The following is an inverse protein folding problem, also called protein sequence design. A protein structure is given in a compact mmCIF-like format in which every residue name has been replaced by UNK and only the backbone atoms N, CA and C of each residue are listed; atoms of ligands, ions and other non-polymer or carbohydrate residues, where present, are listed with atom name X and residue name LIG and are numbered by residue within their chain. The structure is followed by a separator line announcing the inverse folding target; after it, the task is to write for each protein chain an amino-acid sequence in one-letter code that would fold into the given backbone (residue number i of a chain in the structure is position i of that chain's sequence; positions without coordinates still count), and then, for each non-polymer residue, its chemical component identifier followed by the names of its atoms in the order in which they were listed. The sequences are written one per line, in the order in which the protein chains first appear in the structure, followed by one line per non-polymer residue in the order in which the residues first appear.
data_IF_494901766966
#
_entry.id   IF_494901766966
#
_cell.length_a   1.000
_cell.length_b   1.000
_cell.length_c   1.000
_cell.angle_alpha   90.00
_cell.angle_beta   90.00
_cell.angle_gamma   90.00
#
_symmetry.space_group_name_H-M   'P 1'
#
loop_
_entity.id
_entity.type
_entity.pdbx_description
1 polymer ?
#
# COMPACT_ATOMS: atom_id res chain seq x y z
N UNK A 1 22.75 -6.56 3.77
CA UNK A 1 23.40 -6.26 2.71
C UNK A 1 22.83 -6.94 1.36
N UNK A 2 22.57 -5.99 0.43
CA UNK A 2 21.57 -6.96 -0.36
C UNK A 2 22.40 -6.67 -2.14
N UNK A 3 22.02 -7.49 -2.75
CA UNK A 3 22.24 -7.33 -4.42
C UNK A 3 21.66 -6.02 -4.53
N UNK A 4 22.47 -4.54 -5.55
CA UNK A 4 21.96 -3.70 -6.29
C UNK A 4 21.02 -4.19 -6.90
N UNK A 5 21.08 -5.14 -8.02
CA UNK A 5 19.92 -5.12 -8.95
C UNK A 5 18.71 -6.00 -8.47
N UNK A 6 18.96 -6.48 -7.25
CA UNK A 6 17.29 -7.02 -6.40
C UNK A 6 16.77 -6.17 -5.91
N UNK A 7 17.84 -4.96 -5.00
CA UNK A 7 16.91 -4.00 -4.36
C UNK A 7 16.25 -2.81 -4.99
N UNK A 8 16.93 -2.71 -6.80
CA UNK A 8 16.22 -2.04 -7.82
C UNK A 8 14.74 -2.45 -7.88
N UNK A 9 14.96 -3.51 -8.25
CA UNK A 9 13.78 -4.44 -8.80
C UNK A 9 12.93 -4.45 -7.48
N UNK A 10 13.36 -4.51 -6.20
CA UNK A 10 12.12 -4.65 -5.29
C UNK A 10 11.71 -3.62 -4.88
N UNK A 11 11.77 -2.56 -5.53
CA UNK A 11 11.22 -0.70 -5.65
C UNK A 11 10.07 -1.02 -6.69
N UNK A 12 9.69 -1.94 -7.26
CA UNK A 12 8.62 -2.21 -8.18
C UNK A 12 8.50 -1.02 -9.44
N UNK A 13 9.94 -0.57 -9.59
CA UNK A 13 10.14 0.52 -10.69
C UNK A 13 10.33 0.06 -11.82
N UNK A 14 11.46 -1.07 -11.63
CA UNK A 14 11.86 -1.69 -12.72
C UNK A 14 12.03 -3.43 -12.73
N UNK A 15 12.09 -3.80 -13.90
CA UNK A 15 12.37 -5.48 -13.96
C UNK A 15 13.64 -5.53 -13.52
N UNK A 16 14.30 -6.68 -13.09
CA UNK A 16 15.62 -7.16 -12.52
C UNK A 16 16.20 -6.74 -14.03
N UNK A 17 16.02 -6.88 -15.00
CA UNK A 17 16.88 -7.04 -16.10
C UNK A 17 17.16 -5.38 -16.69
N UNK A 18 16.24 -4.64 -16.30
CA UNK A 18 15.89 -3.32 -16.75
C UNK A 18 16.92 -2.70 -15.52
N UNK A 19 16.84 -2.67 -14.18
CA UNK A 19 17.80 -3.01 -13.52
C UNK A 19 19.29 -2.87 -13.49
N UNK A 20 19.85 -4.10 -14.01
CA UNK A 20 20.72 -4.64 -14.41
C UNK A 20 21.20 -3.54 -15.92
N UNK A 21 20.66 -3.34 -16.84
CA UNK A 21 20.63 -2.28 -17.89
C UNK A 21 21.32 -1.15 -17.58
N UNK A 22 20.14 -0.31 -16.45
CA UNK A 22 20.89 0.63 -15.67
C UNK A 22 21.85 0.99 -14.84
N UNK A 23 22.72 -0.07 -14.27
CA UNK A 23 23.80 -0.46 -13.56
C UNK A 23 24.85 -0.38 -14.21
N UNK A 24 24.81 -1.05 -15.44
CA UNK A 24 25.70 -1.25 -16.63
C UNK A 24 26.00 0.00 -17.07
N UNK A 25 24.72 0.81 -17.49
CA UNK A 25 24.86 2.00 -18.09
C UNK A 25 25.53 3.40 -16.74
N UNK A 26 25.62 2.91 -15.94
CA UNK A 26 26.36 3.85 -15.12
C UNK A 26 25.20 5.03 -14.46
N UNK A 27 23.99 4.16 -14.88
CA UNK A 27 22.65 5.29 -14.44
C UNK A 27 22.44 5.17 -12.88
N UNK A 28 22.86 4.36 -12.28
CA UNK A 28 23.14 4.28 -10.56
C UNK A 28 23.83 4.29 -10.06
N UNK A 29 23.91 5.35 -8.71
CA UNK A 29 24.82 5.16 -7.79
C UNK A 29 24.84 5.38 -6.15
N UNK A 30 25.58 4.38 -5.46
CA UNK A 30 25.48 4.31 -4.08
C UNK A 30 26.23 5.14 -3.32
N UNK A 31 25.54 6.13 -2.76
CA UNK A 31 26.59 6.88 -1.70
C UNK A 31 27.43 7.50 -2.71
N UNK A 32 26.95 8.20 -3.65
CA UNK A 32 27.68 8.87 -4.87
C UNK A 32 28.78 8.03 -5.50
N UNK A 33 28.97 6.77 -4.90
CA UNK A 33 29.73 6.10 -6.43
C UNK A 33 29.27 4.92 -7.04
N UNK A 34 29.70 5.37 -8.57
CA UNK A 34 29.87 4.14 -8.87
C UNK A 34 29.61 2.58 -8.45
N UNK A 35 28.28 1.63 -8.49
CA UNK A 35 28.89 0.54 -8.21
C UNK A 35 29.64 -0.29 -9.00
N UNK A 36 30.20 -1.44 -8.94
CA UNK A 36 31.01 -2.19 -9.70
C UNK A 36 30.06 -3.16 -10.53
N UNK A 37 28.91 -3.59 -10.32
CA UNK A 37 28.21 -4.33 -11.07
C UNK A 37 26.86 -4.49 -10.37
N UNK A 38 25.73 -5.14 -11.21
CA UNK A 38 24.57 -5.55 -10.84
C UNK A 38 24.90 -6.50 -9.04
N UNK A 39 25.66 -7.08 -9.12
CA UNK A 39 25.84 -7.93 -8.17
C UNK A 39 26.09 -7.69 -7.24
N UNK A 40 26.58 -6.37 -7.11
CA UNK A 40 27.55 -5.36 -5.91
C UNK A 40 26.11 -5.58 -4.82
N UNK A 41 27.14 -4.99 -3.53
CA UNK A 41 25.90 -5.64 -2.34
C UNK A 41 25.60 -3.80 -1.90
N UNK A 42 25.11 -3.51 -1.32
CA UNK A 42 24.09 -2.93 -0.78
C UNK A 42 23.61 -2.53 0.73
N UNK A 43 24.22 -1.66 1.47
CA UNK A 43 23.39 -2.19 2.99
C UNK A 43 22.11 -1.33 2.90
N UNK A 44 21.47 -1.55 4.15
CA UNK A 44 19.99 -1.18 4.20
C UNK A 44 20.07 0.08 4.60
N UNK A 45 19.02 1.03 4.31
CA UNK A 45 19.29 2.72 4.17
C UNK A 45 20.44 3.79 3.40
N UNK A 46 21.43 2.37 2.96
CA UNK A 46 22.32 2.89 1.82
C UNK A 46 21.72 4.26 1.10
N UNK A 47 22.08 5.15 0.61
CA UNK A 47 21.18 6.14 -0.35
C UNK A 47 21.81 5.78 -1.55
N UNK A 48 21.00 5.04 -2.06
CA UNK A 48 20.96 4.90 -3.86
C UNK A 48 20.26 6.14 -4.39
N UNK A 49 20.44 6.40 -6.22
CA UNK A 49 20.29 7.25 -6.72
C UNK A 49 20.24 6.32 -8.08
N UNK A 50 19.20 7.13 -8.78
CA UNK A 50 19.04 6.68 -10.28
C UNK A 50 19.04 7.64 -11.29
N UNK A 51 19.47 8.42 -12.23
CA UNK A 51 19.75 9.66 -12.59
C UNK A 51 19.65 10.27 -12.04
N UNK A 52 20.62 10.57 -10.89
CA UNK A 52 20.86 11.62 -9.37
C UNK A 52 19.46 11.74 -9.37
N UNK A 53 18.22 11.61 -9.22
CA UNK A 53 17.21 10.81 -8.59
C UNK A 53 17.30 10.16 -6.93
N UNK A 54 17.31 10.33 -5.71
CA UNK A 54 17.27 9.33 -5.09
C UNK A 54 15.94 8.06 -5.46
N UNK A 55 16.14 7.09 -4.72
CA UNK A 55 15.20 6.31 -4.36
C UNK A 55 15.15 5.50 -3.49
N UNK A 56 13.67 5.53 -2.78
CA UNK A 56 13.59 3.98 -1.71
C UNK A 56 13.21 3.22 -1.84
N UNK A 57 14.66 2.58 -0.79
CA UNK A 57 14.94 1.34 -1.07
C UNK A 57 14.31 0.61 -0.06
N UNK A 58 13.22 1.19 0.69
CA UNK A 58 12.46 0.38 1.57
C UNK A 58 12.59 -0.63 0.95
N UNK A 59 12.47 -2.00 1.76
CA UNK A 59 11.27 -3.43 1.45
C UNK A 59 9.88 -3.17 1.81
N UNK A 60 9.29 -2.34 2.72
CA UNK A 60 7.84 -1.87 3.16
C UNK A 60 7.91 -0.65 3.08
N UNK A 61 6.32 -0.54 1.84
CA UNK A 61 5.72 1.06 1.88
C UNK A 61 4.47 1.00 2.66
N UNK A 62 4.75 2.28 3.68
CA UNK A 62 3.29 2.32 4.78
C UNK A 62 2.97 3.87 3.80
N UNK A 63 1.63 3.77 3.69
CA UNK A 63 1.05 5.18 2.93
C UNK A 63 -0.29 5.32 3.38
N UNK A 64 -0.80 6.46 4.13
CA UNK A 64 -2.24 6.49 4.56
C UNK A 64 -2.59 7.45 3.76
N UNK A 65 -3.60 7.30 2.87
CA UNK A 65 -4.95 7.52 2.15
C UNK A 65 -5.79 8.02 2.88
N UNK A 66 -6.46 9.03 2.45
CA UNK A 66 -7.86 9.62 2.81
C UNK A 66 -8.56 9.24 1.27
N UNK A 67 -9.44 7.98 1.39
CA UNK A 67 -9.86 7.65 0.08
C UNK A 67 -11.03 8.83 0.04
N UNK A 68 -11.16 9.03 -0.91
CA UNK A 68 -12.26 10.32 -1.47
C UNK A 68 -13.81 9.11 -1.73
N UNK A 69 -14.64 9.53 -2.15
CA UNK A 69 -15.79 9.05 -2.69
C UNK A 69 -15.50 8.61 -4.24
N UNK A 70 -16.34 7.60 -4.96
CA UNK A 70 -15.61 7.60 -6.41
C UNK A 70 -14.77 6.53 -6.70
N UNK A 71 -14.32 6.08 -5.84
CA UNK A 71 -13.05 4.87 -6.27
C UNK A 71 -13.46 3.70 -5.07
N UNK A 72 -13.00 2.72 -5.74
CA UNK A 72 -12.86 1.56 -5.36
C UNK A 72 -11.16 1.04 -4.36
N UNK A 73 -11.57 0.41 -3.50
CA UNK A 73 -10.51 -0.32 -2.65
C UNK A 73 -9.82 -1.27 -3.34
N UNK A 74 -9.24 -1.12 -4.52
CA UNK A 74 -8.82 -2.21 -5.30
C UNK A 74 -7.23 -1.79 -5.91
N UNK A 75 -6.94 -2.77 -6.51
CA UNK A 75 -5.21 -2.46 -6.54
C UNK A 75 -5.09 -2.14 -8.35
N UNK A 76 -6.26 -2.95 -9.04
CA UNK A 76 -6.32 -2.32 -10.60
C UNK A 76 -8.04 -2.74 -10.87
N UNK A 77 -8.33 -2.29 -11.58
CA UNK A 77 -9.60 -2.77 -12.07
C UNK A 77 -9.84 -2.06 -13.71
N UNK A 78 -10.77 -2.76 -14.74
CA UNK A 78 -10.75 -2.51 -16.23
C UNK A 78 -11.51 -1.14 -16.15
N UNK A 79 -12.52 -0.33 -15.60
CA UNK A 79 -13.68 -0.13 -15.59
C UNK A 79 -13.30 1.20 -14.82
N UNK A 80 -13.30 0.84 -13.21
CA UNK A 80 -12.97 1.77 -12.07
C UNK A 80 -12.20 2.37 -12.05
N UNK A 81 -12.09 3.51 -11.25
CA UNK A 81 -10.94 4.21 -11.05
C UNK A 81 -10.57 3.50 -9.29
N UNK A 82 -9.50 3.16 -9.33
CA UNK A 82 -9.18 2.36 -7.94
C UNK A 82 -8.33 3.37 -7.14
N UNK A 83 -8.12 3.03 -5.26
CA UNK A 83 -7.54 3.74 -5.00
C UNK A 83 -5.90 4.01 -5.18
N UNK A 84 -5.27 3.13 -6.30
CA UNK A 84 -3.75 3.21 -6.52
C UNK A 84 -3.56 3.72 -7.40
N UNK A 85 -5.10 4.35 -8.32
CA UNK A 85 -4.62 5.72 -9.26
C UNK A 85 -4.63 6.82 -8.91
N UNK A 86 -4.94 7.04 -7.68
CA UNK A 86 -4.95 7.89 -7.05
C UNK A 86 -3.34 8.37 -6.17
N UNK A 87 -2.49 7.72 -6.57
CA UNK A 87 -1.37 7.24 -5.78
C UNK A 87 -0.18 8.88 -6.94
N UNK A 88 0.63 9.22 -6.41
CA UNK A 88 1.84 10.19 -7.75
C UNK A 88 2.41 9.09 -8.37
N UNK A 89 3.11 8.67 -9.57
CA UNK A 89 3.55 8.43 -10.47
C UNK A 89 4.82 7.73 -9.12
N UNK A 90 5.71 8.59 -8.42
CA UNK A 90 6.72 8.16 -8.10
C UNK A 90 6.50 7.15 -6.87
N UNK A 91 5.20 7.44 -5.89
CA UNK A 91 5.34 6.41 -4.85
C UNK A 91 4.45 5.01 -5.67
N UNK A 92 3.76 5.30 -6.87
CA UNK A 92 3.21 3.96 -7.47
C UNK A 92 4.36 2.52 -7.53
N UNK A 93 3.48 1.52 -6.89
CA UNK A 93 4.47 0.08 -6.71
C UNK A 93 3.47 -0.90 -7.31
N UNK A 94 4.02 -1.75 -8.05
CA UNK A 94 3.20 -2.90 -8.75
C UNK A 94 2.61 -3.82 -7.23
N UNK A 95 3.43 -3.66 -6.28
CA UNK A 95 3.08 -4.76 -5.06
C UNK A 95 2.60 -4.15 -4.04
N UNK A 96 2.05 -2.89 -4.31
CA UNK A 96 1.03 -2.08 -3.08
C UNK A 96 -0.15 -2.72 -3.25
N UNK A 97 -1.02 -2.53 -2.03
CA UNK A 97 -2.45 -3.02 -1.78
C UNK A 97 -2.94 -2.63 -1.01
N UNK A 98 -4.58 -1.99 -1.17
CA UNK A 98 -5.40 -1.27 0.48
C UNK A 98 -5.59 -2.69 1.25
N UNK A 99 -5.17 -2.02 2.58
CA UNK A 99 -5.59 -2.90 4.07
C UNK A 99 -6.65 -2.95 4.29
N UNK A 100 -7.67 -3.79 3.62
CA UNK A 100 -8.87 -3.75 4.21
C UNK A 100 -10.13 -2.87 2.92
N UNK A 101 -10.57 -2.96 2.98
CA UNK A 101 -11.56 -2.20 1.65
C UNK A 101 -12.59 -1.15 2.34
N UNK A 102 -12.77 -0.40 1.72
CA UNK A 102 -14.02 0.92 2.28
C UNK A 102 -14.64 0.64 0.92
N UNK A 103 -16.48 0.52 1.04
CA UNK A 103 -16.95 1.08 -0.42
C UNK A 103 -16.50 2.31 -1.22
N UNK A 104 -17.11 1.97 -2.07
CA UNK A 104 -16.97 3.46 -3.43
C UNK A 104 -17.40 4.64 -2.80
N UNK A 105 -18.62 4.25 -2.48
CA UNK A 105 -18.82 5.81 -1.73
C UNK A 105 -18.58 6.15 -0.19
N UNK A 106 -17.48 5.53 0.21
CA UNK A 106 -17.38 5.53 1.86
C UNK A 106 -16.03 6.19 1.53
N UNK A 107 -15.79 7.33 2.20
CA UNK A 107 -14.94 8.23 2.68
C UNK A 107 -14.10 7.64 4.12
N UNK A 108 -12.63 8.22 3.98
CA UNK A 108 -11.80 8.04 5.15
C UNK A 108 -10.60 7.55 5.03
N UNK A 109 -9.75 6.96 5.91
CA UNK A 109 -8.98 6.31 6.47
C UNK A 109 -8.69 5.05 5.69
N UNK A 110 -7.45 4.72 4.46
CA UNK A 110 -7.36 3.74 4.26
C UNK A 110 -5.79 3.52 3.79
N UNK A 111 -5.07 2.16 4.87
CA UNK A 111 -4.13 1.88 4.38
C UNK A 111 -3.50 1.41 3.47
N UNK A 112 -1.98 1.80 2.43
CA UNK A 112 -1.83 0.98 1.37
C UNK A 112 -0.33 0.60 1.71
N UNK A 113 -0.26 -0.66 1.82
CA UNK A 113 1.28 -1.36 2.06
C UNK A 113 1.13 -2.27 1.08
N UNK A 114 2.85 -2.71 1.00
CA UNK A 114 3.05 -4.03 0.33
C UNK A 114 3.66 -5.32 1.46
N UNK A 115 3.26 -5.05 2.67
CA UNK A 115 3.20 -5.75 3.78
C UNK A 115 2.47 -6.41 4.50
N UNK A 116 2.55 -7.37 4.20
CA UNK A 116 1.55 -8.66 3.57
C UNK A 116 1.08 -9.16 5.52
N UNK A 117 2.43 -9.41 5.83
CA UNK A 117 1.93 -9.62 7.60
C UNK A 117 1.53 -8.29 8.57
N UNK A 118 2.12 -7.38 8.10
CA UNK A 118 0.94 -5.83 8.76
C UNK A 118 -0.41 -6.09 8.41
N UNK A 119 -0.99 -6.21 7.33
CA UNK A 119 -1.95 -6.03 6.82
C UNK A 119 -2.89 -7.58 7.45
N UNK A 120 -2.38 -8.35 6.73
CA UNK A 120 -2.97 -9.79 8.36
C UNK A 120 -2.84 -9.39 9.53
N UNK A 121 -2.37 -8.85 9.92
CA UNK A 121 -2.38 -8.34 11.29
C UNK A 121 -3.44 -7.41 11.81
N UNK A 122 -3.82 -6.32 11.15
CA UNK A 122 -4.74 -5.92 11.14
C UNK A 122 -6.15 -6.14 10.78
N UNK A 123 -6.16 -7.14 9.30
CA UNK A 123 -7.45 -7.55 9.11
C UNK A 123 -8.10 -8.82 9.75
N UNK A 124 -7.31 -9.75 10.70
CA UNK A 124 -7.32 -11.02 10.73
C UNK A 124 -8.33 -10.44 11.84
N UNK A 125 -9.79 -11.00 11.98
CA UNK A 125 -10.85 -11.08 13.32
C UNK A 125 -10.16 -11.56 14.20
N UNK A 126 -9.50 -12.30 14.74
CA UNK A 126 -8.91 -12.76 15.65
C UNK A 126 -7.61 -11.74 16.35
N UNK A 127 -7.75 -10.34 15.74
CA UNK A 127 -6.68 -9.14 16.49
C UNK A 127 -7.53 -8.48 16.96
N UNK A 128 -8.74 -8.33 16.83
CA UNK A 128 -9.88 -7.01 17.51
C UNK A 128 -9.17 -6.24 17.15
N UNK A 129 -8.32 -5.56 16.28
CA UNK A 129 -8.18 -4.14 15.69
C UNK A 129 -9.51 -3.01 15.65
N UNK A 130 -9.54 -2.28 16.39
CA UNK A 130 -10.85 -1.90 16.26
C UNK A 130 -10.97 -0.94 14.98
N UNK A 131 -12.51 -0.80 14.39
CA UNK A 131 -12.33 0.26 12.78
C UNK A 131 -13.47 1.07 13.35
N UNK A 132 -13.15 2.36 13.59
CA UNK A 132 -14.37 3.51 13.79
C UNK A 132 -14.78 4.18 12.93
N UNK A 133 -16.24 4.09 12.54
CA UNK A 133 -16.85 4.15 11.24
C UNK A 133 -17.72 5.63 11.84
N UNK A 134 -18.02 6.78 10.93
CA UNK A 134 -19.36 7.64 11.23
C UNK A 134 -20.09 7.90 10.09
N UNK A 135 -21.57 7.58 10.29
CA UNK A 135 -22.26 7.95 9.58
C UNK A 135 -23.60 8.85 10.00
N UNK A 136 -23.92 9.62 9.19
CA UNK A 136 -24.91 9.96 8.87
C UNK A 136 -26.58 9.16 8.52
N UNK A 137 -27.33 9.27 9.74
CA UNK A 137 -28.48 8.28 9.04
C UNK A 137 -29.87 9.40 9.19
N UNK A 138 -30.92 8.94 8.16
CA UNK A 138 -32.19 9.86 8.51
C UNK A 138 -32.74 9.23 9.18
N UNK A 139 -33.48 9.70 10.01
CA UNK A 139 -34.40 9.30 11.59
C UNK A 139 -33.27 9.83 12.64
N UNK A 140 -34.01 9.09 13.79
CA UNK A 140 -33.46 9.35 14.58
C UNK A 140 -33.00 8.00 15.68
N UNK A 141 -32.07 7.86 16.22
CA UNK A 141 -31.91 6.56 17.00
C UNK A 141 -32.12 6.61 18.35
N UNK A 142 -32.86 5.57 18.99
CA UNK A 142 -32.68 5.26 20.05
C UNK A 142 -31.80 4.21 20.84
N UNK A 143 -32.11 4.10 22.15
CA UNK A 143 -31.23 3.51 23.41
C UNK A 143 -31.26 2.01 22.75
N UNK A 144 -31.71 0.88 22.22
CA UNK A 144 -32.62 -0.04 21.60
C UNK A 144 -31.55 -0.03 20.62
N UNK A 145 -31.28 0.77 19.45
CA UNK A 145 -30.58 0.48 18.47
C UNK A 145 -28.71 0.24 19.41
N UNK A 146 -28.37 1.35 19.60
CA UNK A 146 -27.11 0.81 20.07
C UNK A 146 -27.17 -0.26 21.21
N UNK A 147 -27.97 -0.63 21.78
CA UNK A 147 -27.98 -2.38 22.25
C UNK A 147 -27.92 -3.25 21.30
N UNK A 148 -29.01 -2.74 20.12
CA UNK A 148 -29.03 -4.22 19.20
C UNK A 148 -27.81 -3.96 18.30
N UNK A 149 -27.06 -2.94 17.69
CA UNK A 149 -25.71 -2.80 17.22
C UNK A 149 -24.62 -3.43 17.85
N UNK A 150 -24.42 -3.45 19.39
CA UNK A 150 -23.44 -4.15 20.76
C UNK A 150 -23.97 -5.87 20.55
N UNK A 151 -25.27 -5.65 20.27
CA UNK A 151 -25.48 -7.63 20.30
C UNK A 151 -24.86 -8.53 19.22
N UNK A 152 -25.23 -7.33 18.02
CA UNK A 152 -25.54 -7.67 16.68
C UNK A 152 -26.20 -7.92 15.76
N UNK A 153 -26.37 -7.24 14.72
CA UNK A 153 -27.41 -7.34 13.72
C UNK A 153 -27.81 -7.89 13.00
N UNK A 154 -28.32 -9.43 12.67
CA UNK A 154 -28.65 -10.00 11.66
C UNK A 154 -28.94 -9.33 10.04
N UNK A 155 -28.06 -9.79 9.35
CA UNK A 155 -28.18 -8.76 8.31
C UNK A 155 -28.98 -9.84 7.01
N UNK A 156 -29.25 -9.45 5.69
CA UNK A 156 -30.62 -10.17 4.80
C UNK A 156 -30.04 -11.17 4.45
N UNK A 157 -28.81 -11.39 4.63
CA UNK A 157 -28.79 -12.99 4.12
C UNK A 157 -28.38 -13.89 5.44
N UNK A 158 -28.76 -13.23 6.63
CA UNK A 158 -28.34 -14.06 7.65
C UNK A 158 -27.23 -14.37 8.63
N UNK A 159 -26.47 -13.55 7.88
CA UNK A 159 -25.11 -13.51 8.88
C UNK A 159 -25.27 -12.58 10.04
N UNK A 160 -24.36 -12.96 11.17
CA UNK A 160 -24.88 -11.73 12.78
C UNK A 160 -23.18 -10.92 12.76
#
# INVERSE_FOLDING_TARGET
MERLDKLLAATGKWSRKEAKALIKAGRVRVEDRLPKGPEDKVEEGSLVTVDGKPIFTEKYVYLMLHKPAGVISATQDAKEKTVLDLLPKDLRRKDLFPVGRLDKDTEGLLLLTNDGALAHALLAPGRHVDKVYYSKVDGELEENDVAAFAEGITLGDGTV
#
